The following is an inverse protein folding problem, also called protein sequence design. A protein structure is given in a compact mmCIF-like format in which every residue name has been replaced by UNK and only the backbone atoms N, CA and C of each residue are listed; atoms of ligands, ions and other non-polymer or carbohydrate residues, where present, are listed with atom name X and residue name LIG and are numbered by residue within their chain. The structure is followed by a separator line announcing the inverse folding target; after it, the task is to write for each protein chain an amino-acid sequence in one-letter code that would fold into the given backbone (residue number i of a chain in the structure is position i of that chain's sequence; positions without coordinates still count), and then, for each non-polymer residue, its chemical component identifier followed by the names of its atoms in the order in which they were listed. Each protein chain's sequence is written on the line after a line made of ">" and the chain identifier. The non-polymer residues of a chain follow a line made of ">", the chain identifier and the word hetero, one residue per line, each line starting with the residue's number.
data_IF_093603778099
#
_entry.id   IF_093603778099
#
_cell.length_a   1.000
_cell.length_b   1.000
_cell.length_c   1.000
_cell.angle_alpha   90.00
_cell.angle_beta   90.00
_cell.angle_gamma   90.00
#
_symmetry.space_group_name_H-M   'P 1'
#
loop_
_entity.id
_entity.type
_entity.pdbx_description
1 polymer ?
#
# COMPACT_ATOMS: atom_id res chain seq x y z
N UNK A 1 10.64 14.93 -6.49
CA UNK A 1 10.61 15.21 -5.32
C UNK A 1 9.99 14.20 -4.40
N UNK A 2 9.84 13.77 -3.60
CA UNK A 2 9.42 12.47 -2.59
C UNK A 2 9.24 13.34 -1.06
N UNK A 3 8.13 11.90 -0.70
CA UNK A 3 7.80 12.40 0.27
C UNK A 3 7.15 11.45 1.23
N UNK A 4 7.66 11.38 2.31
CA UNK A 4 7.06 10.50 3.36
C UNK A 4 6.46 10.81 4.44
N UNK A 5 5.19 10.01 4.62
CA UNK A 5 4.09 10.43 5.44
C UNK A 5 4.15 9.60 6.75
N UNK A 6 4.11 9.87 8.23
CA UNK A 6 3.71 9.01 9.39
C UNK A 6 2.09 9.03 9.52
N UNK A 7 1.41 7.71 9.51
CA UNK A 7 -0.14 7.63 10.40
C UNK A 7 -0.66 6.42 9.70
N UNK A 8 -2.32 6.30 10.25
CA UNK A 8 -2.94 5.59 9.38
C UNK A 8 -3.41 5.67 7.91
N UNK A 9 -2.51 4.49 7.44
CA UNK A 9 -2.94 4.88 5.44
C UNK A 9 -4.47 5.37 4.99
N UNK A 10 -5.49 4.58 5.74
CA UNK A 10 -6.63 5.11 5.62
C UNK A 10 -6.98 6.27 6.21
N UNK A 11 -6.82 6.66 6.85
CA UNK A 11 -6.92 8.15 7.33
C UNK A 11 -5.93 9.51 6.60
N UNK A 12 -4.63 9.07 6.45
CA UNK A 12 -4.15 9.80 5.31
C UNK A 12 -4.98 9.83 4.01
N UNK A 13 -4.67 8.37 3.24
CA UNK A 13 -4.83 8.53 2.14
C UNK A 13 -6.72 9.04 1.35
N UNK A 14 -7.41 8.92 2.73
CA UNK A 14 -8.89 9.40 2.32
C UNK A 14 -8.98 11.25 2.27
N UNK A 15 -7.76 12.12 2.78
CA UNK A 15 -7.62 13.36 2.24
C UNK A 15 -7.13 13.57 1.23
N UNK A 16 -6.52 12.74 0.26
CA UNK A 16 -5.71 13.00 -1.03
C UNK A 16 -7.05 13.67 -1.56
N UNK A 17 -6.99 14.48 -2.78
CA UNK A 17 -8.01 14.74 -3.69
C UNK A 17 -8.19 13.47 -4.92
N UNK A 18 -9.19 13.36 -5.41
CA UNK A 18 -9.65 12.38 -6.05
C UNK A 18 -8.35 12.55 -7.78
N UNK A 19 -8.04 11.36 -7.91
CA UNK A 19 -7.32 11.17 -9.16
C UNK A 19 -5.75 11.76 -9.42
N UNK A 20 -5.17 11.86 -7.86
CA UNK A 20 -4.03 12.95 -7.28
C UNK A 20 -2.76 11.28 -7.60
N UNK A 21 -3.12 10.10 -8.17
CA UNK A 21 -2.27 9.27 -7.87
C UNK A 21 -2.08 8.80 -9.22
N UNK A 22 -1.02 8.17 -10.08
CA UNK A 22 -0.95 7.68 -11.24
C UNK A 22 -0.82 5.90 -11.06
N UNK A 23 0.02 5.99 -10.19
CA UNK A 23 0.04 4.41 -9.82
C UNK A 23 -0.02 4.04 -8.07
N UNK A 24 -0.56 2.96 -7.68
CA UNK A 24 -0.17 2.64 -5.98
C UNK A 24 0.33 1.40 -6.07
N UNK A 25 1.11 0.59 -5.31
CA UNK A 25 2.35 -0.19 -4.80
C UNK A 25 2.00 -0.42 -3.17
N UNK A 26 0.81 -1.20 -3.28
CA UNK A 26 1.00 -1.66 -1.81
C UNK A 26 1.59 -3.16 -1.41
N UNK A 27 1.52 -3.00 0.01
CA UNK A 27 2.32 -4.99 0.62
C UNK A 27 1.47 -4.55 2.18
N UNK A 28 0.14 -4.37 1.92
CA UNK A 28 -0.56 -4.53 2.93
C UNK A 28 -0.04 -5.98 4.05
N UNK A 29 -0.66 -5.56 5.33
CA UNK A 29 -0.08 -6.96 6.08
C UNK A 29 -1.11 -8.03 5.44
N UNK A 30 -0.94 -9.02 5.74
CA UNK A 30 -1.38 -10.45 5.38
C UNK A 30 -1.76 -10.47 6.63
N UNK A 31 -3.08 -11.17 6.58
CA UNK A 31 -4.07 -11.79 7.78
C UNK A 31 -3.99 -13.06 8.06
N UNK A 32 -3.04 -13.51 7.17
CA UNK A 32 -2.75 -15.04 7.60
C UNK A 32 -1.30 -15.67 6.80
N UNK A 33 -0.53 -16.27 7.88
CA UNK A 33 1.04 -16.16 7.60
C UNK A 33 1.43 -16.25 5.73
N UNK A 34 1.91 -15.19 5.07
CA UNK A 34 1.88 -15.23 3.71
C UNK A 34 2.93 -16.11 3.35
N UNK A 35 2.65 -16.74 2.73
CA UNK A 35 3.43 -17.87 1.70
C UNK A 35 3.94 -17.44 0.38
N UNK A 36 4.47 -16.91 0.04
CA UNK A 36 4.82 -16.63 -1.16
C UNK A 36 4.90 -18.04 -2.26
N UNK A 37 4.91 -17.48 -3.44
CA UNK A 37 4.60 -18.17 -4.39
C UNK A 37 6.00 -19.21 -4.89
N UNK A 38 7.06 -18.88 -4.54
CA UNK A 38 8.21 -19.32 -5.03
C UNK A 38 7.97 -20.55 -4.63
N UNK A 39 8.82 -21.58 -6.01
CA UNK A 39 8.84 -23.03 -5.84
C UNK A 39 7.07 -23.64 -6.52
N UNK A 40 6.37 -23.02 -6.90
CA UNK A 40 5.17 -23.33 -7.55
C UNK A 40 5.72 -23.54 -8.85
N UNK A 41 5.65 -24.81 -9.27
CA UNK A 41 5.57 -25.16 -10.97
C UNK A 41 4.74 -25.36 -11.29
#
# INVERSE_FOLDING_TARGET
>A
MSRLILGNCVDIMSGFPERAVDFILTDPPYLVGFRDRSGRS
#
